data_IF_600922086805
#
_entry.id   IF_600922086805
#
_cell.length_a   1.000
_cell.length_b   1.000
_cell.length_c   1.000
_cell.angle_alpha   90.00
_cell.angle_beta   90.00
_cell.angle_gamma   90.00
#
_symmetry.space_group_name_H-M   'P 1'
#
loop_
_entity.id
_entity.type
_entity.pdbx_description
1 polymer ?
#
# COMPACT_ATOMS: atom_id res chain seq x y z
N UNK A 1 10.74 9.09 3.66
CA UNK A 1 10.37 10.04 3.51
C UNK A 1 11.00 11.33 4.22
N UNK A 2 12.03 12.09 3.78
CA UNK A 2 13.17 12.70 4.53
C UNK A 2 11.97 14.54 5.14
N UNK A 3 11.36 14.45 5.08
CA UNK A 3 10.61 15.61 5.53
C UNK A 3 10.16 15.71 7.57
N UNK A 4 10.33 15.16 7.17
CA UNK A 4 10.00 14.97 9.13
C UNK A 4 11.36 14.56 9.54
N UNK A 5 12.23 14.29 9.29
CA UNK A 5 13.67 13.69 9.96
C UNK A 5 15.20 13.76 9.48
N UNK A 6 15.24 15.41 8.97
CA UNK A 6 16.27 16.11 8.33
C UNK A 6 16.28 17.30 9.02
N UNK A 7 16.86 17.49 10.21
CA UNK A 7 17.03 18.73 11.05
C UNK A 7 17.85 19.92 10.26
N UNK A 8 17.05 20.84 10.02
CA UNK A 8 17.93 22.31 9.10
C UNK A 8 17.35 21.79 8.12
N UNK A 9 17.10 21.33 6.71
CA UNK A 9 16.36 21.09 5.80
C UNK A 9 14.57 20.68 6.21
N UNK A 10 13.79 20.82 6.80
CA UNK A 10 12.92 20.85 6.85
C UNK A 10 11.74 22.05 5.89
N UNK A 11 12.16 22.50 5.94
CA UNK A 11 11.04 23.83 5.42
C UNK A 11 11.48 23.29 3.19
N UNK A 12 12.81 23.05 3.08
CA UNK A 12 13.08 22.83 1.52
C UNK A 12 12.30 21.34 1.26
N UNK A 13 12.28 19.91 1.94
CA UNK A 13 11.25 18.96 2.15
C UNK A 13 10.25 18.52 1.85
N UNK A 14 9.69 19.91 2.93
CA UNK A 14 8.48 20.32 2.61
C UNK A 14 7.64 20.84 1.70
N UNK A 15 7.95 21.89 0.97
CA UNK A 15 7.85 22.33 -0.28
C UNK A 15 8.02 21.50 -1.45
N UNK A 16 9.19 20.51 -1.47
CA UNK A 16 9.35 19.69 -2.35
C UNK A 16 7.88 18.49 -2.29
N UNK A 17 7.64 18.10 -1.11
CA UNK A 17 6.35 17.42 -0.88
C UNK A 17 5.25 17.72 -1.17
N UNK A 18 4.97 19.07 -1.22
CA UNK A 18 3.98 19.46 -1.40
C UNK A 18 3.51 19.92 -2.86
N UNK A 19 4.90 20.08 -3.63
CA UNK A 19 4.75 20.40 -5.09
C UNK A 19 4.70 19.20 -5.60
N UNK A 20 5.09 17.92 -5.23
CA UNK A 20 4.96 16.64 -6.19
C UNK A 20 3.61 16.30 -5.88
N UNK A 21 3.10 16.42 -4.68
CA UNK A 21 1.75 15.88 -3.74
C UNK A 21 0.19 16.57 -4.93
N UNK A 22 1.06 18.06 -5.14
CA UNK A 22 -0.02 19.00 -5.85
C UNK A 22 -0.28 18.61 -7.65
N UNK A 23 0.98 18.32 -7.85
CA UNK A 23 1.49 17.56 -9.45
C UNK A 23 0.62 16.25 -9.53
N UNK A 24 0.99 15.52 -8.61
CA UNK A 24 -0.14 14.40 -8.26
C UNK A 24 -1.61 14.12 -8.13
N UNK A 25 -1.93 15.30 -7.65
CA UNK A 25 -3.23 15.09 -7.48
C UNK A 25 -3.69 15.69 -8.52
N UNK A 26 -3.15 16.99 -9.70
CA UNK A 26 -3.50 17.45 -11.08
C UNK A 26 -3.32 16.40 -12.33
N UNK A 27 -2.48 15.09 -11.98
CA UNK A 27 -1.93 14.39 -13.01
C UNK A 27 -3.00 13.78 -13.62
N UNK A 28 -4.09 13.43 -12.44
CA UNK A 28 -5.40 12.53 -12.80
C UNK A 28 -5.37 11.14 -12.55
N UNK A 29 -4.27 10.80 -12.26
CA UNK A 29 -3.85 9.15 -11.68
C UNK A 29 -5.12 8.60 -10.75
N UNK A 30 -5.59 9.65 -9.70
CA UNK A 30 -6.79 9.05 -8.68
C UNK A 30 -7.99 9.34 -9.42
N UNK A 31 -8.09 8.12 -10.23
CA UNK A 31 -9.80 8.21 -10.60
C UNK A 31 -10.93 8.11 -10.06
N UNK A 32 -11.66 8.34 -10.23
CA UNK A 32 -13.32 8.34 -9.62
C UNK A 32 -13.70 7.24 -8.86
N UNK A 33 -12.80 6.07 -8.43
CA UNK A 33 -12.85 5.54 -7.72
C UNK A 33 -11.70 6.13 -6.27
N UNK A 34 -11.20 6.50 -6.32
CA UNK A 34 -10.25 6.63 -5.19
C UNK A 34 -9.13 5.67 -5.36
N UNK A 35 -9.00 5.14 -6.50
CA UNK A 35 -7.76 4.53 -6.82
C UNK A 35 -7.21 5.18 -7.94
N UNK A 36 -5.42 4.59 -7.55
CA UNK A 36 -4.55 4.98 -8.07
C UNK A 36 -4.32 4.51 -9.36
N UNK A 37 -4.26 4.71 -10.88
CA UNK A 37 -4.22 3.87 -12.13
C UNK A 37 -2.24 4.39 -12.25
N UNK A 38 -1.66 3.37 -12.75
CA UNK A 38 -0.35 2.74 -12.58
C UNK A 38 0.41 4.12 -13.24
N UNK A 39 0.19 5.01 -14.03
CA UNK A 39 1.09 5.62 -15.16
C UNK A 39 0.18 6.88 -15.82
N UNK A 40 1.04 7.61 -16.30
CA UNK A 40 0.42 8.41 -17.51
C UNK A 40 0.88 8.26 -19.00
N UNK A 41 -0.03 8.36 -19.90
CA UNK A 41 0.31 8.53 -21.06
C UNK A 41 1.91 9.47 -21.76
N UNK A 42 2.07 9.56 -23.10
CA UNK A 42 2.93 10.49 -23.61
C UNK A 42 2.63 11.87 -23.46
N UNK A 43 1.12 12.18 -23.51
CA UNK A 43 0.49 13.12 -23.68
C UNK A 43 0.08 13.62 -21.64
N UNK A 44 0.74 13.24 -20.90
CA UNK A 44 0.78 13.67 -19.49
C UNK A 44 -0.71 13.32 -19.10
N UNK A 45 -1.93 12.31 -19.37
CA UNK A 45 -2.73 12.11 -19.30
C UNK A 45 -2.84 10.84 -18.80
N UNK A 46 -3.69 10.39 -17.25
CA UNK A 46 -3.62 9.34 -16.87
C UNK A 46 -4.18 8.27 -17.95
N UNK A 47 -3.67 7.26 -17.61
CA UNK A 47 -3.31 5.89 -18.68
C UNK A 47 -4.58 5.12 -18.60
N UNK A 48 -5.39 5.18 -17.75
CA UNK A 48 -5.96 4.36 -16.70
C UNK A 48 -6.27 2.69 -16.68
N UNK A 49 -4.75 2.55 -16.50
CA UNK A 49 -4.23 1.18 -16.20
C UNK A 49 -4.22 0.44 -14.96
N UNK A 50 -3.58 -0.29 -14.84
CA UNK A 50 -3.54 -1.12 -13.49
C UNK A 50 -3.64 -0.73 -12.29
N UNK A 51 -4.32 -0.85 -11.27
CA UNK A 51 -4.55 -0.24 -9.97
C UNK A 51 -3.54 -1.81 -8.94
N UNK A 52 -2.27 -1.13 -9.07
CA UNK A 52 -1.51 -1.86 -8.04
C UNK A 52 -1.53 -1.91 -6.46
N UNK A 53 -1.06 -2.47 -5.91
CA UNK A 53 -1.45 -2.33 -4.81
C UNK A 53 -0.72 -1.39 -4.31
N UNK A 54 1.10 -1.25 -4.64
CA UNK A 54 1.72 -0.27 -4.11
C UNK A 54 1.55 1.21 -4.70
N UNK A 55 1.44 1.14 -5.66
CA UNK A 55 0.70 3.00 -5.96
C UNK A 55 -0.14 3.47 -4.83
N UNK A 56 -1.31 1.90 -4.35
CA UNK A 56 -2.03 3.17 -3.08
C UNK A 56 -1.49 2.88 -2.04
N UNK A 57 -0.98 1.99 -1.76
CA UNK A 57 0.23 1.84 -0.52
C UNK A 57 1.30 3.38 0.34
N UNK A 58 2.04 3.46 -1.62
CA UNK A 58 3.25 4.69 -0.80
C UNK A 58 2.44 6.01 -0.81
N UNK A 59 1.38 5.96 -1.32
CA UNK A 59 0.68 7.40 -1.23
C UNK A 59 0.08 7.20 0.36
N UNK A 60 -0.07 6.34 0.71
CA UNK A 60 -0.85 6.45 2.26
C UNK A 60 0.34 6.86 3.03
N UNK A 61 1.65 6.03 3.12
CA UNK A 61 2.31 6.50 3.72
C UNK A 61 3.15 7.93 4.08
N UNK A 62 3.31 8.63 2.25
CA UNK A 62 3.39 9.61 1.72
C UNK A 62 2.45 11.13 2.77
N UNK A 63 1.19 10.84 2.67
CA UNK A 63 0.22 11.80 3.16
C UNK A 63 0.64 11.52 4.28
N UNK A 64 0.45 10.55 5.31
CA UNK A 64 0.57 10.79 6.55
C UNK A 64 1.50 11.27 7.21
N UNK A 65 2.44 11.54 6.67
CA UNK A 65 3.86 12.00 7.08
C UNK A 65 3.64 13.89 6.59
N UNK A 66 3.04 13.81 5.18
CA UNK A 66 2.51 15.16 4.89
C UNK A 66 1.92 16.04 5.73
N UNK A 67 0.65 15.23 6.03
CA UNK A 67 -0.43 15.61 7.56
C UNK A 67 0.65 15.61 8.89
N UNK A 68 1.52 15.42 9.32
CA UNK A 68 2.00 15.29 10.42
C UNK A 68 2.92 16.78 10.13
N UNK A 69 3.42 16.94 8.95
CA UNK A 69 4.33 18.27 8.35
C UNK A 69 3.61 19.53 9.01
N UNK A 70 2.27 19.65 7.88
CA UNK A 70 1.08 20.43 7.68
C UNK A 70 0.41 21.16 8.46
N UNK A 71 -0.08 20.04 9.51
CA UNK A 71 -1.15 20.58 10.64
C UNK A 71 -2.61 20.55 9.61
N UNK A 72 -2.65 20.24 8.69
CA UNK A 72 -4.30 20.28 7.93
C UNK A 72 -4.64 18.51 8.07
N UNK A 73 -6.20 17.96 8.88
CA UNK A 73 -6.38 16.95 8.11
C UNK A 73 -6.90 16.44 6.62
N UNK A 74 -6.74 17.53 6.02
CA UNK A 74 -6.76 17.13 4.78
C UNK A 74 -5.88 16.14 4.10
N UNK A 75 -5.24 15.70 4.21
CA UNK A 75 -4.10 14.60 4.18
C UNK A 75 -4.30 13.24 4.60
N UNK A 76 -4.44 13.34 5.86
CA UNK A 76 -4.83 11.77 6.15
C UNK A 76 -6.22 11.56 5.49
N UNK A 77 -7.43 12.41 5.82
CA UNK A 77 -8.58 11.97 5.41
C UNK A 77 -8.55 11.53 3.71
N UNK A 78 -7.54 12.35 2.62
CA UNK A 78 -7.12 11.15 1.56
C UNK A 78 -6.89 10.24 1.06
N UNK A 79 -5.65 10.30 2.59
CA UNK A 79 -5.21 8.81 2.77
C UNK A 79 -6.19 7.89 3.31
N UNK A 80 -7.34 7.83 4.10
CA UNK A 80 -8.66 7.35 4.25
C UNK A 80 -8.94 6.73 3.02
N UNK A 81 -9.65 7.92 2.27
CA UNK A 81 -10.33 7.41 1.04
C UNK A 81 -9.26 6.37 0.10
N UNK A 82 -8.45 6.81 -0.37
CA UNK A 82 -7.56 5.63 -1.12
C UNK A 82 -7.09 4.16 -0.25
N UNK A 83 -6.87 4.41 0.95
CA UNK A 83 -7.03 3.45 1.60
C UNK A 83 -8.39 2.26 1.90
N UNK A 84 -9.18 2.86 1.92
CA UNK A 84 -10.75 2.41 1.57
C UNK A 84 -11.27 1.79 0.49
N UNK A 85 -10.95 2.72 -0.70
CA UNK A 85 -11.38 2.48 -1.92
C UNK A 85 -10.26 0.95 -2.47
N UNK A 86 -8.48 0.92 -2.01
CA UNK A 86 -8.21 0.26 -1.94
C UNK A 86 -8.78 -1.65 -1.49
N UNK A 87 -8.59 -1.33 -0.21
CA UNK A 87 -9.63 -2.31 0.14
C UNK A 87 -10.46 -2.77 -0.22
N UNK A 88 -11.42 -1.93 -0.98
CA UNK A 88 -12.58 -2.65 -0.97
C UNK A 88 -12.73 -2.98 -2.83
N UNK A 89 -11.30 -2.66 -3.52
CA UNK A 89 -11.19 -2.75 -5.10
C UNK A 89 -10.41 -3.88 -5.63
N UNK A 90 -9.60 -4.21 -4.14
CA UNK A 90 -8.38 -5.08 -4.51
C UNK A 90 -8.37 -6.16 -3.56
N UNK A 91 -9.48 -6.64 -3.56
CA UNK A 91 -9.35 -7.49 -2.82
C UNK A 91 -10.61 -8.66 -2.60
N UNK A 92 -10.28 -10.18 -2.65
CA UNK A 92 -11.44 -11.43 -2.81
C UNK A 92 -12.48 -11.03 -1.87
N UNK A 93 -13.25 -12.36 -1.86
CA UNK A 93 -14.56 -12.41 -1.20
C UNK A 93 -14.05 -12.89 0.31
N UNK A 94 -12.90 -13.03 0.72
CA UNK A 94 -12.38 -13.24 1.62
C UNK A 94 -11.90 -12.68 2.99
N UNK A 95 -11.35 -11.33 1.90
CA UNK A 95 -11.24 -10.56 3.02
C UNK A 95 -9.34 -10.04 2.62
N UNK A 96 -8.92 -10.63 1.44
CA UNK A 96 -7.37 -11.11 1.09
C UNK A 96 -7.16 -9.85 0.09
N UNK A 97 -5.87 -9.26 0.32
CA UNK A 97 -5.56 -8.48 -1.13
C UNK A 97 -4.90 -9.39 -2.21
N UNK A 98 -5.15 -8.85 -3.50
CA UNK A 98 -4.75 -9.55 -4.52
C UNK A 98 -4.24 -8.11 -5.58
N UNK A 99 -3.13 -8.13 -5.78
CA UNK A 99 -2.52 -7.90 -7.45
C UNK A 99 -3.27 -8.69 -8.73
N UNK A 100 -3.55 -7.42 -9.84
CA UNK A 100 -4.28 -8.25 -11.15
C UNK A 100 -3.30 -9.20 -11.70
N UNK A 101 -2.18 -9.57 -11.42
CA UNK A 101 -1.25 -10.55 -12.06
C UNK A 101 -1.34 -11.61 -11.40
N UNK A 102 -2.01 -11.89 -10.34
CA UNK A 102 -1.85 -13.26 -9.73
C UNK A 102 -2.44 -14.78 -10.33
N UNK A 103 -1.91 -15.30 -10.40
CA UNK A 103 -0.61 -15.95 -9.72
C UNK A 103 0.63 -15.59 -10.63
N UNK A 104 0.63 -15.19 -11.73
CA UNK A 104 1.07 -14.95 -12.74
C UNK A 104 2.07 -13.62 -12.38
N UNK A 105 2.70 -13.29 -11.36
CA UNK A 105 3.27 -11.92 -11.54
C UNK A 105 4.61 -12.27 -12.21
N UNK A 106 5.20 -11.02 -12.36
CA UNK A 106 6.64 -11.26 -12.83
C UNK A 106 7.84 -10.83 -11.77
N UNK A 107 8.86 -9.95 -11.98
CA UNK A 107 9.83 -10.00 -10.82
C UNK A 107 9.62 -9.25 -9.73
N UNK A 108 8.90 -7.85 -9.70
CA UNK A 108 8.65 -7.14 -9.21
C UNK A 108 7.29 -7.01 -8.35
N UNK A 109 6.04 -7.45 -9.05
CA UNK A 109 4.57 -7.38 -8.31
C UNK A 109 4.87 -8.05 -7.10
N UNK A 110 5.48 -9.32 -6.90
CA UNK A 110 5.52 -9.84 -5.31
C UNK A 110 5.52 -9.04 -4.39
N UNK A 111 5.82 -7.60 -4.42
CA UNK A 111 6.66 -7.09 -3.35
C UNK A 111 5.46 -5.80 -3.27
N UNK A 112 4.28 -5.63 -3.87
CA UNK A 112 3.60 -4.72 -4.41
C UNK A 112 2.40 -4.91 -2.82
N UNK A 113 2.20 -6.08 -2.67
CA UNK A 113 1.47 -6.03 -1.46
C UNK A 113 1.99 -5.60 0.02
N UNK A 114 3.30 -6.07 -0.03
CA UNK A 114 3.86 -5.99 1.28
C UNK A 114 4.53 -4.07 1.60
N UNK A 115 4.30 -3.50 0.45
CA UNK A 115 4.80 -1.95 0.33
C UNK A 115 3.02 -1.66 0.65
N UNK A 116 1.99 -2.02 0.18
CA UNK A 116 0.71 -1.05 0.85
C UNK A 116 0.49 -1.87 2.37
N UNK A 117 0.53 -2.86 3.02
CA UNK A 117 0.20 -3.50 3.96
C UNK A 117 1.52 -2.76 5.18
N UNK A 118 2.45 -2.45 4.87
CA UNK A 118 3.41 -1.59 5.85
C UNK A 118 3.00 -0.16 5.53
N UNK A 119 2.54 0.60 4.83
CA UNK A 119 1.98 1.61 4.42
C UNK A 119 0.42 2.26 5.33
N UNK A 120 -0.27 1.16 5.38
CA UNK A 120 -1.70 0.70 6.22
C UNK A 120 -1.35 0.63 7.26
N UNK A 121 -0.04 -0.13 7.98
CA UNK A 121 0.26 0.28 9.25
C UNK A 121 0.67 1.27 9.57
N UNK A 122 1.50 1.83 8.75
CA UNK A 122 1.29 3.59 9.10
C UNK A 122 0.25 4.23 9.13
N UNK A 123 -0.70 4.26 8.50
CA UNK A 123 -1.46 5.14 8.18
C UNK A 123 -2.69 4.87 9.90
N UNK A 124 -2.96 2.94 10.09
CA UNK A 124 -3.37 2.89 11.05
C UNK A 124 -2.29 3.40 12.87
N UNK A 125 -1.52 4.05 12.73
CA UNK A 125 -0.73 4.22 14.16
C UNK A 125 -1.01 5.56 13.73
N UNK A 126 -1.29 6.50 13.08
CA UNK A 126 -1.43 7.48 12.83
C UNK A 126 -3.42 8.38 13.30
N UNK A 127 -4.12 7.48 12.71
CA UNK A 127 -5.18 7.24 12.61
C UNK A 127 -5.84 6.12 12.60
N UNK A 128 -6.29 5.74 13.65
CA UNK A 128 -6.90 4.20 13.56
C UNK A 128 -8.15 3.99 13.02
N UNK A 129 -8.26 2.94 12.52
CA UNK A 129 -9.90 2.68 12.00
C UNK A 129 -9.57 0.86 12.45
N UNK A 130 -10.82 0.18 13.25
CA UNK A 130 -10.91 -1.06 13.67
C UNK A 130 -11.29 -2.02 12.21
N UNK A 131 -11.66 -1.36 10.70
CA UNK A 131 -11.82 -1.89 9.65
C UNK A 131 -10.21 -2.09 9.19
N UNK A 132 -9.29 -0.85 9.06
CA UNK A 132 -7.62 -1.37 8.85
C UNK A 132 -6.83 -2.72 9.87
N UNK A 133 -7.45 -2.39 10.91
CA UNK A 133 -6.50 -3.67 11.68
C UNK A 133 -7.57 -5.03 11.54
N UNK A 134 -8.96 -5.12 11.29
CA UNK A 134 -9.47 -6.26 10.39
C UNK A 134 -8.95 -6.79 9.42
N UNK A 135 -8.47 -5.78 8.45
CA UNK A 135 -8.02 -5.96 7.41
C UNK A 135 -6.32 -6.67 7.24
N UNK A 136 -5.67 -5.70 7.68
CA UNK A 136 -4.27 -6.46 8.66
C UNK A 136 -4.18 -7.55 8.85
N UNK A 137 -5.29 -7.87 9.60
CA UNK A 137 -5.27 -9.17 10.88
C UNK A 137 -5.49 -10.53 9.97
N UNK A 138 -6.91 -10.36 8.76
CA UNK A 138 -7.09 -11.17 8.05
C UNK A 138 -5.63 -11.14 6.67
N UNK A 139 -5.18 -10.73 6.23
CA UNK A 139 -4.03 -10.79 5.55
C UNK A 139 -2.42 -11.06 6.06
N UNK A 140 -2.35 -11.00 7.47
CA UNK A 140 -1.75 -11.95 8.08
C UNK A 140 -1.87 -13.50 8.14
N UNK A 141 -3.52 -13.45 8.74
CA UNK A 141 -3.59 -14.52 9.17
C UNK A 141 -3.77 -15.99 7.99
N UNK A 142 -4.06 -15.35 7.17
CA UNK A 142 -4.40 -16.22 5.85
C UNK A 142 -2.96 -16.92 5.26
N UNK A 143 -2.05 -15.83 4.98
CA UNK A 143 -0.45 -16.59 4.66
C UNK A 143 -0.20 -17.43 5.58
N UNK A 144 0.20 -16.73 6.43
CA UNK A 144 0.48 -17.70 8.21
C UNK A 144 -0.38 -18.75 7.97
N UNK A 145 -1.57 -19.31 7.91
CA UNK A 145 -2.38 -20.29 8.33
C UNK A 145 -1.90 -21.41 6.64
N UNK A 146 -2.35 -20.81 5.46
CA UNK A 146 -2.48 -21.46 4.44
C UNK A 146 -1.57 -21.58 3.44
N UNK A 147 -0.71 -20.40 2.98
CA UNK A 147 0.50 -19.96 2.63
C UNK A 147 1.93 -20.22 2.70
N UNK A 148 1.75 -21.43 3.73
CA UNK A 148 3.17 -21.18 4.22
C UNK A 148 3.78 -23.08 4.67
N UNK A 149 4.57 -22.85 4.04
CA UNK A 149 5.20 -24.40 3.63
C UNK A 149 5.94 -24.83 4.99
N UNK A 150 6.36 -26.27 5.13
CA UNK A 150 7.22 -26.71 6.41
C UNK A 150 8.65 -26.21 6.58
N UNK A 151 8.99 -25.47 5.58
CA UNK A 151 10.26 -24.46 5.88
C UNK A 151 10.14 -22.68 6.07
N UNK A 152 8.83 -22.89 6.69
CA UNK A 152 8.50 -21.26 6.82
C UNK A 152 8.28 -20.41 5.23
N UNK A 153 8.34 -20.49 4.13
CA UNK A 153 8.10 -20.10 2.96
C UNK A 153 6.95 -19.60 2.68
N UNK A 154 7.07 -18.30 2.19
CA UNK A 154 5.49 -18.01 2.02
C UNK A 154 5.49 -17.61 0.82
N UNK A 155 4.18 -17.82 0.04
CA UNK A 155 4.37 -17.72 -1.48
C UNK A 155 3.49 -16.25 -2.31
N UNK A 156 3.21 -16.33 -3.39
CA UNK A 156 2.70 -14.79 -3.67
C UNK A 156 1.27 -14.74 -3.37
N UNK A 157 0.68 -15.62 -3.36
CA UNK A 157 -1.36 -15.92 -3.16
C UNK A 157 -1.31 -15.95 -1.90
N UNK A 158 -2.07 -15.08 -0.96
CA UNK A 158 -2.47 -15.23 -0.09
C UNK A 158 -3.35 -15.70 0.43
N UNK A 159 -4.21 -16.31 -0.18
CA UNK A 159 -5.72 -16.37 -0.31
C UNK A 159 -6.00 -18.34 -0.40
N UNK A 160 -4.30 -18.58 -1.10
CA UNK A 160 -4.69 -20.38 -0.85
C UNK A 160 -3.45 -20.64 -0.38
N UNK A 161 -3.62 -22.48 -0.29
CA UNK A 161 -2.33 -23.02 -0.01
C UNK A 161 -0.86 -22.60 -0.69
N UNK A 162 0.21 -22.52 -0.63
CA UNK A 162 1.32 -22.72 -0.87
C UNK A 162 1.25 -23.62 -2.13
N UNK A 163 2.16 -21.92 -3.03
CA UNK A 163 2.76 -22.51 -4.48
C UNK A 163 3.86 -22.36 -4.54
N UNK A 164 4.89 -23.39 -5.06
CA UNK A 164 5.69 -22.50 -5.43
C UNK A 164 6.19 -21.60 -6.97
N UNK A 165 6.70 -20.70 -7.16
CA UNK A 165 8.08 -20.69 -6.39
C UNK A 165 7.64 -20.07 -4.93
N UNK A 166 8.65 -20.20 -3.95
CA UNK A 166 8.65 -18.53 -2.95
C UNK A 166 10.57 -18.06 -2.83
N UNK A 167 10.03 -16.70 -2.95
CA UNK A 167 11.60 -16.46 -3.46
C UNK A 167 11.36 -14.87 -2.54
N UNK A 168 12.63 -14.22 -2.32
CA UNK A 168 12.84 -12.88 -1.36
C UNK A 168 11.97 -12.25 -1.24
N UNK A 169 11.00 -11.87 -2.36
CA UNK A 169 9.66 -10.57 -2.99
C UNK A 169 8.57 -10.99 -2.16
N UNK A 170 8.42 -12.17 -2.58
CA UNK A 170 7.16 -13.40 -1.88
C UNK A 170 6.86 -13.62 -0.21
N UNK A 171 8.10 -13.75 0.17
CA UNK A 171 8.64 -13.85 1.78
C UNK A 171 8.64 -12.17 2.30
N UNK A 172 9.13 -11.54 1.73
CA UNK A 172 9.56 -10.37 1.98
C UNK A 172 7.83 -9.32 2.31
N UNK A 173 7.16 -9.81 1.20
CA UNK A 173 5.85 -8.76 0.76
C UNK A 173 4.53 -9.60 2.07
N UNK A 174 4.69 -10.62 2.31
CA UNK A 174 4.24 -12.00 3.27
C UNK A 174 4.39 -10.94 5.08
N UNK A 175 5.81 -11.16 5.08
CA UNK A 175 6.43 -10.37 6.39
C UNK A 175 5.82 -9.48 6.94
N UNK A 176 5.86 -8.07 5.53
CA UNK A 176 4.93 -7.35 6.22
C UNK A 176 3.65 -6.89 6.55
N UNK A 177 3.07 -8.44 6.44
CA UNK A 177 1.94 -8.06 6.89
C UNK A 177 1.93 -8.84 8.31
N UNK A 178 2.44 -9.63 8.61
CA UNK A 178 2.87 -10.01 9.91
C UNK A 178 3.67 -9.18 10.81
N UNK A 179 3.93 -8.40 10.60
CA UNK A 179 5.09 -7.47 11.19
C UNK A 179 4.12 -5.78 11.24
N UNK A 180 2.93 -6.06 10.68
CA UNK A 180 1.64 -5.24 10.41
C UNK A 180 0.86 -5.55 11.72
N UNK A 181 0.48 -6.76 11.79
CA UNK A 181 -0.32 -7.22 12.66
C UNK A 181 0.19 -7.45 13.60
N UNK A 182 1.31 -7.75 14.03
CA UNK A 182 1.78 -7.18 15.30
C UNK A 182 2.37 -5.81 16.48
N UNK A 183 2.32 -4.65 15.22
CA UNK A 183 2.39 -3.60 15.69
C UNK A 183 1.07 -2.70 16.54
N UNK A 184 0.07 -3.77 16.94
CA UNK A 184 -1.31 -3.27 17.83
C UNK A 184 -1.54 -4.58 18.92
#
# INVERSE_FOLDING_TARGET
MLLNRVSGQKETYFNEALAQWDWFCQSGMINERNLINDSLTGDCANNGGTEWSYNQGQTLGALVELDAASGYDYYIDTAHSIAKAAILGLTDSDGILHDPCEPNCGADAPWFKGIFMRNLQILQAASQSDDYLGFITANADSPWNQDRNDRNQLSLVWSVPFINPANASTQSSALDALVAAVAF
#
